data_IF_076550861096
#
_entry.id   IF_076550861096
#
_cell.length_a   1.000
_cell.length_b   1.000
_cell.length_c   1.000
_cell.angle_alpha   90.00
_cell.angle_beta   90.00
_cell.angle_gamma   90.00
#
_symmetry.space_group_name_H-M   'P 1'
#
loop_
_entity.id
_entity.type
_entity.pdbx_description
1 polymer ?
#
# COMPACT_ATOMS: atom_id res chain seq x y z
N UNK A 1 -15.26 0.91 -9.46
CA UNK A 1 -15.15 0.45 -7.99
C UNK A 1 -15.92 -0.83 -8.33
N UNK A 2 -14.58 -2.20 -8.37
CA UNK A 2 -14.21 -3.46 -8.22
C UNK A 2 -15.33 -3.76 -6.81
N UNK A 3 -16.56 -4.85 -6.73
CA UNK A 3 -16.31 -5.54 -5.63
C UNK A 3 -15.78 -6.59 -5.10
N UNK A 4 -14.93 -6.41 -3.95
CA UNK A 4 -14.19 -7.13 -3.17
C UNK A 4 -15.00 -7.32 -1.98
N UNK A 5 -15.04 -8.69 -1.43
CA UNK A 5 -15.51 -8.83 0.18
C UNK A 5 -14.57 -9.14 0.86
N UNK A 6 -14.61 -9.35 2.75
CA UNK A 6 -13.82 -9.20 3.49
C UNK A 6 -13.25 -10.94 3.40
N UNK A 7 -14.04 -11.73 2.86
CA UNK A 7 -13.63 -13.66 2.89
C UNK A 7 -12.66 -13.39 1.79
N UNK A 8 -12.92 -12.77 0.56
CA UNK A 8 -11.72 -12.80 -0.56
C UNK A 8 -10.31 -12.35 0.05
N UNK A 9 -9.99 -11.62 1.47
CA UNK A 9 -9.00 -11.38 1.56
C UNK A 9 -9.12 -11.76 2.64
N UNK A 10 -9.38 -13.02 3.81
CA UNK A 10 -9.36 -14.28 4.13
C UNK A 10 -7.76 -14.70 4.19
N UNK A 11 -7.89 -15.28 2.78
CA UNK A 11 -6.65 -16.19 2.45
C UNK A 11 -5.28 -15.63 2.60
N UNK A 12 -5.05 -14.28 2.76
CA UNK A 12 -3.90 -13.28 2.99
C UNK A 12 -3.81 -13.09 4.34
N UNK A 13 -4.69 -12.76 5.20
CA UNK A 13 -4.82 -12.44 6.70
C UNK A 13 -5.40 -13.38 7.54
N UNK A 14 -4.92 -13.91 8.45
CA UNK A 14 -6.06 -14.55 9.90
C UNK A 14 -7.05 -13.64 10.24
N UNK A 15 -6.57 -12.26 10.25
CA UNK A 15 -7.54 -11.50 11.98
C UNK A 15 -7.91 -10.06 10.81
N UNK A 16 -9.32 -10.26 11.03
CA UNK A 16 -9.63 -8.86 10.74
C UNK A 16 -9.07 -7.74 11.21
N UNK A 17 -8.63 -7.59 12.41
CA UNK A 17 -8.29 -5.95 12.55
C UNK A 17 -6.88 -5.95 11.75
N UNK A 18 -6.06 -6.74 11.74
CA UNK A 18 -4.76 -6.90 11.29
C UNK A 18 -5.21 -6.63 8.96
N UNK A 19 -6.53 -7.35 8.95
CA UNK A 19 -6.75 -7.00 7.52
C UNK A 19 -7.05 -5.23 7.14
N UNK A 20 -7.16 -4.81 8.62
CA UNK A 20 -7.49 -3.06 8.16
C UNK A 20 -6.56 -2.48 8.03
N UNK A 21 -5.43 -3.34 9.28
CA UNK A 21 -4.10 -1.81 9.16
C UNK A 21 -3.27 -2.50 7.89
N UNK A 22 -3.52 -3.65 7.63
CA UNK A 22 -2.72 -3.98 6.38
C UNK A 22 -2.99 -2.68 5.11
N UNK A 23 -4.42 -3.23 5.19
CA UNK A 23 -5.01 -2.34 3.71
C UNK A 23 -5.16 -0.96 4.08
N UNK A 24 -5.02 -0.63 5.28
CA UNK A 24 -4.88 0.91 5.73
C UNK A 24 -3.37 1.75 5.18
N UNK A 25 -2.40 0.53 5.83
CA UNK A 25 -0.86 0.94 5.71
C UNK A 25 -0.37 0.78 3.93
N UNK A 26 -0.66 0.00 3.24
CA UNK A 26 -1.07 -0.11 1.63
C UNK A 26 -1.30 0.82 0.99
N UNK A 27 -2.91 1.29 1.26
CA UNK A 27 -3.35 2.21 0.50
C UNK A 27 -3.16 4.09 0.54
N UNK A 28 -2.47 3.82 1.72
CA UNK A 28 -1.56 5.38 1.82
C UNK A 28 -0.31 5.15 1.05
N UNK A 29 0.66 4.00 1.12
CA UNK A 29 1.72 3.74 -0.21
C UNK A 29 1.01 4.46 -1.74
N UNK A 30 0.09 3.73 -1.81
CA UNK A 30 -0.41 4.15 -2.75
C UNK A 30 -0.58 5.15 -3.28
N UNK A 31 -1.30 6.34 -2.47
CA UNK A 31 -2.28 7.43 -2.12
C UNK A 31 -1.09 8.27 -2.41
N UNK A 32 0.49 7.97 -1.74
CA UNK A 32 1.53 8.93 -1.70
C UNK A 32 2.06 9.44 -2.85
N UNK A 33 2.07 7.62 -3.57
CA UNK A 33 3.05 7.09 -4.85
C UNK A 33 3.97 6.63 -4.79
N UNK A 34 4.32 6.43 -3.56
CA UNK A 34 5.99 5.68 -2.82
C UNK A 34 5.89 4.49 -3.44
N UNK A 35 5.07 3.31 -3.83
CA UNK A 35 5.16 2.48 -4.76
C UNK A 35 3.76 1.86 -5.47
N UNK A 36 4.65 1.12 -6.41
CA UNK A 36 2.99 0.90 -7.68
C UNK A 36 2.44 0.14 -7.22
N UNK A 37 1.24 -0.16 -7.97
CA UNK A 37 0.26 -1.11 -7.71
C UNK A 37 0.86 -2.77 -8.43
N UNK A 38 0.13 -3.49 -7.73
CA UNK A 38 0.87 -5.11 -8.50
C UNK A 38 -0.44 -5.10 -9.49
N UNK A 39 -1.80 -4.46 -9.30
CA UNK A 39 -2.66 -4.48 -9.87
C UNK A 39 -2.99 -3.71 -10.77
N UNK A 40 -3.28 -3.65 -11.94
CA UNK A 40 -3.90 -2.49 -12.85
C UNK A 40 -5.49 -1.42 -12.22
N UNK A 41 -4.87 -0.50 -12.99
CA UNK A 41 -6.43 0.48 -11.98
C UNK A 41 -7.82 0.19 -12.76
N UNK A 42 -8.78 -0.09 -12.33
CA UNK A 42 -10.26 -0.23 -12.75
C UNK A 42 -11.19 1.33 -12.24
N UNK A 43 -10.41 2.29 -11.90
CA UNK A 43 -11.10 3.58 -11.47
C UNK A 43 -11.05 3.41 -10.27
N UNK A 44 -10.77 2.25 -9.51
CA UNK A 44 -10.52 2.10 -7.95
C UNK A 44 -10.02 3.13 -6.87
N UNK A 45 -10.53 3.23 -5.67
CA UNK A 45 -9.93 4.54 -4.50
C UNK A 45 -8.54 3.58 -4.37
N UNK A 46 -7.30 3.94 -3.50
CA UNK A 46 -6.24 3.37 -3.40
C UNK A 46 -6.98 2.51 -2.09
N UNK A 47 -7.88 2.08 -1.18
CA UNK A 47 -8.66 1.69 0.04
C UNK A 47 -9.08 0.36 -1.18
N UNK A 48 -9.81 0.39 -2.09
CA UNK A 48 -10.31 -0.68 -2.79
C UNK A 48 -9.09 -1.80 -3.78
N UNK A 49 -7.71 -0.81 -4.16
CA UNK A 49 -7.09 -1.34 -4.64
C UNK A 49 -6.14 -1.89 -3.87
N UNK A 50 -6.08 -1.88 -2.80
CA UNK A 50 -4.85 -2.49 -1.61
C UNK A 50 -5.45 -3.70 -0.92
N UNK A 51 -6.95 -3.89 -0.79
CA UNK A 51 -7.98 -5.06 -0.83
C UNK A 51 -8.25 -6.02 -1.44
N UNK A 52 -7.92 -5.30 -3.10
CA UNK A 52 -7.85 -6.19 -4.24
C UNK A 52 -6.44 -7.17 -4.02
N UNK A 53 -5.51 -6.07 -3.89
CA UNK A 53 -3.79 -6.53 -4.15
C UNK A 53 -4.11 -7.54 -2.93
N UNK A 54 -4.51 -7.38 -1.56
CA UNK A 54 -4.45 -8.65 -0.53
C UNK A 54 -5.31 -9.64 -1.30
N UNK A 55 -6.72 -9.45 -1.61
CA UNK A 55 -7.47 -10.76 -2.05
C UNK A 55 -6.40 -11.37 -2.92
N UNK A 56 -5.71 -10.62 -3.89
CA UNK A 56 -4.59 -11.72 -4.91
C UNK A 56 -2.95 -12.41 -4.30
N UNK A 57 -3.45 -12.05 -3.11
CA UNK A 57 -1.90 -12.77 -2.76
C UNK A 57 -0.93 -11.75 -2.67
N UNK A 58 -0.87 -10.67 -3.12
CA UNK A 58 0.14 -9.50 -3.50
C UNK A 58 0.58 -8.68 -2.11
N UNK A 59 0.03 -8.75 -1.83
CA UNK A 59 0.33 -8.16 0.08
C UNK A 59 -0.54 -8.84 1.20
N UNK A 60 0.12 -8.61 2.33
CA UNK A 60 0.19 -9.43 3.38
C UNK A 60 0.33 -8.33 4.60
N UNK A 61 0.59 -9.36 5.97
CA UNK A 61 1.07 -8.54 7.23
C UNK A 61 2.41 -8.18 7.13
N UNK A 62 3.21 -8.96 6.23
CA UNK A 62 4.84 -8.55 6.37
C UNK A 62 4.66 -6.85 6.09
N UNK A 63 3.76 -6.15 5.40
CA UNK A 63 3.90 -4.84 5.20
C UNK A 63 4.11 -4.12 6.42
N UNK A 64 3.22 -4.49 7.70
CA UNK A 64 3.64 -3.79 9.09
C UNK A 64 4.97 -3.94 9.65
N UNK A 65 5.42 -4.72 9.54
CA UNK A 65 7.43 -5.02 10.06
C UNK A 65 8.03 -4.54 9.28
N UNK A 66 7.68 -3.92 7.97
CA UNK A 66 8.24 -3.31 7.10
C UNK A 66 8.31 -1.44 7.88
N UNK A 67 10.06 -1.69 8.33
CA UNK A 67 10.25 -0.02 8.88
C UNK A 67 10.28 0.77 7.76
N UNK A 68 9.48 1.87 7.87
CA UNK A 68 9.96 3.33 7.44
C UNK A 68 11.12 3.70 6.77
N UNK A 69 11.46 2.80 6.22
CA UNK A 69 13.24 3.46 5.81
C UNK A 69 13.11 3.22 4.66
N UNK A 70 12.90 4.29 4.03
CA UNK A 70 12.77 4.94 2.28
C UNK A 70 12.47 6.15 1.78
N UNK A 71 11.92 6.82 2.65
CA UNK A 71 11.07 8.09 2.02
C UNK A 71 11.97 9.79 2.70
N UNK A 72 12.93 9.13 3.70
CA UNK A 72 13.47 10.19 4.00
C UNK A 72 15.06 10.29 3.50
N UNK A 73 15.63 9.32 2.71
CA UNK A 73 16.64 10.30 2.20
C UNK A 73 16.39 10.46 0.38
N UNK A 74 15.44 10.25 -0.35
CA UNK A 74 14.97 10.60 -1.60
C UNK A 74 15.20 12.55 -1.70
N UNK A 75 13.77 12.78 -0.41
CA UNK A 75 13.19 14.15 -0.29
C UNK A 75 14.72 15.18 0.61
N UNK A 76 15.55 14.07 0.74
CA UNK A 76 16.55 15.01 1.56
C UNK A 76 17.61 15.10 -0.03
N UNK A 77 18.09 13.84 -0.91
CA UNK A 77 19.08 14.14 -1.84
C UNK A 77 18.31 15.13 -2.81
N UNK A 78 16.66 15.37 -3.09
CA UNK A 78 16.43 16.26 -4.08
C UNK A 78 17.01 17.70 -3.55
N UNK A 79 16.35 17.82 -2.12
CA UNK A 79 16.73 19.18 -1.54
C UNK A 79 18.26 19.44 -1.50
N UNK A 80 19.08 18.60 -1.28
CA UNK A 80 20.70 18.83 -1.63
C UNK A 80 20.89 19.16 -2.57
N UNK A 81 20.59 18.37 -4.15
CA UNK A 81 20.89 18.33 -5.67
C UNK A 81 20.77 20.29 -6.22
N UNK A 82 19.41 20.57 -5.39
CA UNK A 82 19.10 21.74 -5.87
C UNK A 82 19.52 23.32 -4.76
N UNK A 83 20.55 23.39 -4.95
CA UNK A 83 21.00 24.37 -3.77
C UNK A 83 20.54 25.85 -4.26
N UNK A 84 19.47 26.27 -3.64
CA UNK A 84 19.01 27.05 -4.46
C UNK A 84 19.65 28.61 -4.89
N UNK A 85 20.01 28.83 -5.27
CA UNK A 85 20.80 30.15 -5.95
C UNK A 85 19.91 31.37 -5.45
#
# INVERSE_FOLDING_TARGET
>A
MARVTVEDCLGAVDNRFELVLVAAKRARQLASGNKEPYLPWENDKPTVMALREIAAGHIDRHILSQKVEEDRDDDMLAALEHPSF
#
